data_IF_455087531164
#
_entry.id   IF_455087531164
#
_cell.length_a   1.000
_cell.length_b   1.000
_cell.length_c   1.000
_cell.angle_alpha   90.00
_cell.angle_beta   90.00
_cell.angle_gamma   90.00
#
_symmetry.space_group_name_H-M   'P 1'
#
loop_
_entity.id
_entity.type
_entity.pdbx_description
1 polymer ?
#
# COMPACT_ATOMS: atom_id res chain seq x y z
N UNK A 1 -11.07 -14.02 28.03
CA UNK A 1 -11.61 -13.45 27.17
C UNK A 1 -12.87 -13.26 27.52
N UNK A 2 -14.33 -12.14 27.56
CA UNK A 2 -15.60 -12.49 27.57
C UNK A 2 -16.22 -12.74 26.32
N UNK A 3 -17.38 -12.18 26.54
CA UNK A 3 -18.71 -12.24 25.14
C UNK A 3 -18.21 -11.26 24.44
N UNK A 4 -18.44 -9.78 25.44
CA UNK A 4 -18.35 -8.34 24.84
C UNK A 4 -16.81 -8.53 24.14
N UNK A 5 -15.88 -8.86 24.99
CA UNK A 5 -14.58 -8.75 24.27
C UNK A 5 -14.41 -9.37 22.87
N UNK A 6 -14.99 -10.12 22.38
CA UNK A 6 -14.95 -10.88 21.78
C UNK A 6 -15.76 -10.34 20.41
N UNK A 7 -16.66 -9.53 20.87
CA UNK A 7 -17.61 -8.98 19.91
C UNK A 7 -17.06 -8.07 19.31
N UNK A 8 -16.07 -7.23 20.72
CA UNK A 8 -15.67 -5.36 20.17
C UNK A 8 -14.09 -5.95 19.44
N UNK A 9 -13.46 -7.00 19.29
CA UNK A 9 -12.65 -7.54 19.02
C UNK A 9 -13.07 -7.65 17.24
N UNK A 10 -13.91 -8.55 16.85
CA UNK A 10 -14.70 -8.60 15.44
C UNK A 10 -14.84 -7.33 15.07
N UNK A 11 -15.29 -6.43 15.64
CA UNK A 11 -16.14 -5.40 15.27
C UNK A 11 -14.75 -4.43 14.69
N UNK A 12 -13.76 -4.22 15.67
CA UNK A 12 -12.55 -3.37 15.45
C UNK A 12 -11.49 -4.27 14.23
N UNK A 13 -11.61 -5.57 14.17
CA UNK A 13 -10.97 -6.21 13.19
C UNK A 13 -11.86 -5.23 11.51
N UNK A 14 -13.16 -5.69 11.69
CA UNK A 14 -13.95 -5.35 10.83
C UNK A 14 -13.77 -4.31 10.23
N UNK A 15 -13.44 -2.98 11.02
CA UNK A 15 -13.64 -2.15 11.14
C UNK A 15 -12.07 -1.14 10.68
N UNK A 16 -11.14 -2.08 11.02
CA UNK A 16 -9.80 -1.90 10.66
C UNK A 16 -9.49 -2.78 8.93
N UNK A 17 -9.96 -3.69 8.88
CA UNK A 17 -10.17 -4.08 7.04
C UNK A 17 -10.91 -3.59 6.19
N UNK A 18 -12.12 -2.54 6.77
CA UNK A 18 -12.87 -1.55 5.89
C UNK A 18 -11.98 -0.59 5.57
N UNK A 19 -11.62 -0.46 6.35
CA UNK A 19 -10.99 1.33 5.84
C UNK A 19 -9.56 1.24 5.46
N UNK A 20 -8.78 -0.12 5.35
CA UNK A 20 -7.33 -1.06 4.78
C UNK A 20 -8.23 -0.92 3.69
N UNK A 21 -9.07 -1.84 3.36
CA UNK A 21 -9.78 -2.12 1.78
C UNK A 21 -10.57 -0.88 0.68
N UNK A 22 -10.93 0.21 1.57
CA UNK A 22 -11.39 1.69 1.45
C UNK A 22 -10.32 2.03 0.53
N UNK A 23 -8.88 2.36 1.65
CA UNK A 23 -8.21 3.29 1.22
C UNK A 23 -7.29 2.74 0.23
N UNK A 24 -7.02 1.20 -0.28
CA UNK A 24 -6.49 0.78 -1.15
C UNK A 24 -7.30 1.09 -2.53
N UNK A 25 -8.71 0.43 -1.99
CA UNK A 25 -9.50 0.71 -4.08
C UNK A 25 -9.27 2.19 -3.95
N UNK A 26 -9.32 3.30 -3.18
CA UNK A 26 -9.18 4.69 -3.74
C UNK A 26 -7.60 5.14 -4.09
N UNK A 27 -6.73 4.60 -3.41
CA UNK A 27 -5.46 4.78 -3.69
C UNK A 27 -4.88 4.01 -5.35
N UNK A 28 -5.82 3.27 -5.78
CA UNK A 28 -5.74 2.18 -7.23
C UNK A 28 -6.60 3.33 -8.47
N UNK A 29 -7.10 3.80 -7.67
CA UNK A 29 -8.46 5.11 -8.78
C UNK A 29 -7.16 6.04 -8.94
N UNK A 30 -6.97 6.91 -7.73
CA UNK A 30 -5.84 8.04 -7.63
C UNK A 30 -5.21 8.16 -8.56
N UNK A 31 -5.54 8.94 -10.00
CA UNK A 31 -4.35 8.92 -11.25
C UNK A 31 -2.79 9.20 -10.50
N UNK A 32 -1.93 8.56 -11.81
CA UNK A 32 -0.68 9.08 -11.20
C UNK A 32 -0.79 10.76 -12.06
N UNK A 33 0.21 11.36 -10.85
CA UNK A 33 0.92 12.90 -11.75
C UNK A 33 1.75 12.20 -13.54
N UNK A 34 1.35 12.99 -14.22
CA UNK A 34 2.15 13.12 -15.23
C UNK A 34 3.33 13.11 -15.30
N UNK A 35 4.03 12.37 -16.51
CA UNK A 35 5.72 11.98 -16.44
C UNK A 35 5.45 10.36 -15.41
N UNK A 36 4.86 10.03 -14.64
CA UNK A 36 4.91 9.10 -13.53
C UNK A 36 4.16 7.54 -13.84
N UNK A 37 3.00 7.53 -14.93
CA UNK A 37 2.34 6.52 -15.33
C UNK A 37 3.31 5.05 -15.22
N UNK A 38 4.82 5.01 -15.47
CA UNK A 38 5.72 3.53 -15.34
C UNK A 38 6.50 4.08 -14.04
N UNK A 39 6.08 4.56 -12.63
CA UNK A 39 6.50 4.60 -11.54
C UNK A 39 7.26 3.47 -11.51
N UNK A 40 6.90 2.01 -12.13
CA UNK A 40 7.88 0.90 -11.29
C UNK A 40 9.38 1.75 -11.60
N UNK A 41 10.41 1.64 -10.93
CA UNK A 41 11.47 1.75 -11.12
C UNK A 41 12.28 1.06 -12.19
N UNK A 42 12.13 1.24 -13.68
CA UNK A 42 12.54 0.39 -14.76
C UNK A 42 14.72 0.16 -14.39
N UNK A 43 14.49 -1.00 -13.93
CA UNK A 43 16.22 -1.25 -13.70
C UNK A 43 16.76 -1.23 -15.09
N UNK A 44 16.72 -0.60 -15.78
CA UNK A 44 17.43 -0.44 -17.10
C UNK A 44 18.60 0.54 -16.70
N UNK A 45 18.75 1.45 -15.89
CA UNK A 45 20.09 2.09 -15.22
C UNK A 45 20.87 1.28 -14.35
N UNK A 46 20.08 0.49 -13.41
CA UNK A 46 20.91 -0.12 -12.81
C UNK A 46 20.77 -1.59 -13.12
N UNK A 47 21.81 -2.69 -13.22
CA UNK A 47 21.84 -4.02 -13.71
C UNK A 47 21.03 -4.93 -12.80
N UNK A 48 20.15 -4.21 -11.93
CA UNK A 48 19.40 -5.09 -10.75
C UNK A 48 17.73 -5.56 -11.46
N UNK A 49 17.73 -6.83 -10.31
CA UNK A 49 16.15 -7.34 -10.98
C UNK A 49 15.38 -7.23 -10.11
N UNK A 50 15.50 -6.57 -9.19
CA UNK A 50 14.52 -5.98 -8.00
C UNK A 50 14.93 -4.75 -7.70
N UNK A 51 14.21 -3.73 -8.25
CA UNK A 51 14.19 -2.60 -7.62
C UNK A 51 13.69 -2.16 -6.84
N UNK A 52 13.12 -2.52 -5.53
CA UNK A 52 11.32 -2.04 -4.87
C UNK A 52 12.26 -2.17 -3.02
N UNK A 53 13.38 -2.15 -3.11
CA UNK A 53 14.03 -1.89 -2.18
C UNK A 53 15.28 -0.55 -1.74
N UNK A 54 15.64 0.05 -2.79
CA UNK A 54 17.01 1.22 -2.38
C UNK A 54 16.38 2.46 -1.97
N UNK A 55 16.79 2.38 -0.42
CA UNK A 55 16.12 3.94 -0.27
C UNK A 55 16.79 5.11 -0.41
N UNK A 56 17.77 5.28 -1.22
CA UNK A 56 18.80 6.25 -1.46
C UNK A 56 18.61 6.94 -3.40
N UNK A 57 17.52 7.62 -3.35
CA UNK A 57 17.29 8.42 -4.34
C UNK A 57 17.98 9.92 -4.40
N UNK A 58 18.60 10.18 -2.97
CA UNK A 58 19.00 11.62 -2.95
C UNK A 58 20.39 11.59 -3.44
N UNK A 59 20.19 11.71 -5.30
CA UNK A 59 21.46 12.14 -5.62
C UNK A 59 21.30 12.43 -7.46
#
# INVERSE_FOLDING_TARGET
MNGLQIVLAVVFFAVLGGAYALAYYLNHKTPRPAGCENLKPECKGCHDRSCMNNPDHHR
#
